data_IF_408628416464
#
_entry.id   IF_408628416464
#
_cell.length_a   1.000
_cell.length_b   1.000
_cell.length_c   1.000
_cell.angle_alpha   90.00
_cell.angle_beta   90.00
_cell.angle_gamma   90.00
#
_symmetry.space_group_name_H-M   'P 1'
#
loop_
_entity.id
_entity.type
_entity.pdbx_description
1 polymer ?
#
# COMPACT_ATOMS: atom_id res chain seq x y z
N UNK A 1 -1.54 12.86 0.87
CA UNK A 1 -0.07 13.98 1.48
C UNK A 1 0.04 14.66 2.53
N UNK A 2 1.44 15.24 2.84
CA UNK A 2 1.00 15.78 4.02
C UNK A 2 2.50 17.28 3.67
N UNK A 3 2.04 18.02 4.35
CA UNK A 3 3.55 19.19 3.99
C UNK A 3 3.17 19.85 5.80
N UNK A 4 4.62 19.27 6.44
CA UNK A 4 5.31 20.19 7.65
C UNK A 4 5.17 21.68 7.01
N UNK A 5 5.01 22.40 8.31
CA UNK A 5 4.47 24.11 8.09
C UNK A 5 6.30 24.17 8.52
N UNK A 6 6.68 23.73 9.26
CA UNK A 6 8.20 23.98 9.69
C UNK A 6 8.20 24.20 10.98
N UNK A 7 7.31 24.73 11.81
CA UNK A 7 6.78 25.30 13.50
C UNK A 7 5.53 24.76 13.80
N UNK A 8 4.57 24.70 14.62
CA UNK A 8 3.42 24.27 15.16
C UNK A 8 3.05 26.08 15.22
N UNK A 9 1.64 26.13 14.48
CA UNK A 9 0.76 26.99 14.55
C UNK A 9 0.38 27.78 15.62
N UNK A 10 0.43 29.06 16.01
CA UNK A 10 -0.10 29.65 17.15
C UNK A 10 -1.57 29.81 17.61
N UNK A 11 -2.18 29.82 16.40
CA UNK A 11 -3.76 30.18 16.63
C UNK A 11 -4.44 28.29 17.04
N UNK A 12 -4.07 27.53 16.18
CA UNK A 12 -5.14 26.15 16.50
C UNK A 12 -4.14 25.05 16.92
N UNK A 13 -2.49 25.25 16.84
CA UNK A 13 -1.69 24.26 17.27
C UNK A 13 -1.22 23.21 16.07
N UNK A 14 -1.57 23.40 14.88
CA UNK A 14 -2.07 22.83 14.02
C UNK A 14 0.10 22.29 13.06
N UNK A 15 0.51 21.79 12.74
CA UNK A 15 1.58 21.33 12.37
C UNK A 15 2.15 21.15 10.45
N UNK A 16 0.76 20.32 10.12
CA UNK A 16 1.14 19.99 8.97
C UNK A 16 -0.56 20.50 8.14
N UNK A 17 -0.36 20.73 6.85
CA UNK A 17 -1.31 20.58 6.21
C UNK A 17 -1.00 19.71 5.11
N UNK A 18 -2.46 18.71 4.97
CA UNK A 18 -2.27 17.51 4.62
C UNK A 18 -3.61 17.57 3.38
N UNK A 19 -3.91 16.97 2.58
CA UNK A 19 -4.68 16.22 1.40
C UNK A 19 -5.10 14.68 1.25
N UNK A 20 -6.06 14.62 1.80
CA UNK A 20 -6.45 13.02 1.18
C UNK A 20 -7.11 13.12 0.02
N UNK A 21 -7.27 12.01 -0.83
CA UNK A 21 -7.74 12.11 -2.28
C UNK A 21 -8.27 10.46 -2.72
N UNK A 22 -9.15 10.29 -3.53
CA UNK A 22 -8.95 9.52 -3.98
C UNK A 22 -9.20 9.77 -5.91
N UNK A 23 -8.12 9.61 -6.65
CA UNK A 23 -8.25 9.37 -7.94
C UNK A 23 -8.04 8.11 -8.71
N UNK A 24 -8.63 7.90 -10.00
CA UNK A 24 -8.32 6.95 -10.83
C UNK A 24 -7.15 6.63 -10.82
N UNK A 25 -6.44 5.11 -11.67
CA UNK A 25 -5.28 5.22 -11.72
C UNK A 25 -4.65 5.11 -13.16
N UNK A 26 -5.35 5.02 -13.90
CA UNK A 26 -5.38 5.62 -15.45
C UNK A 26 -5.81 6.83 -15.40
N UNK A 27 -5.59 7.72 -16.60
CA UNK A 27 -6.13 8.90 -17.20
C UNK A 27 -7.61 8.79 -17.15
N UNK A 28 -8.68 8.60 -16.63
CA UNK A 28 -9.80 8.75 -16.67
C UNK A 28 -11.06 9.81 -15.85
N UNK A 29 -12.07 10.02 -16.62
CA UNK A 29 -13.18 10.50 -15.52
C UNK A 29 -13.95 9.63 -14.92
N UNK A 30 -13.76 9.33 -13.20
CA UNK A 30 -14.63 8.47 -12.50
C UNK A 30 -16.05 9.12 -12.01
N UNK A 31 -16.43 10.29 -12.84
CA UNK A 31 -17.34 11.09 -12.39
C UNK A 31 -18.75 10.07 -13.42
N UNK A 32 -18.34 9.61 -14.72
CA UNK A 32 -18.83 8.98 -15.05
C UNK A 32 -19.60 7.56 -14.60
N UNK A 33 -18.77 7.09 -13.17
CA UNK A 33 -19.35 5.37 -12.79
C UNK A 33 -19.58 6.03 -11.17
N UNK A 34 -18.99 6.48 -10.39
CA UNK A 34 -19.22 7.37 -9.17
C UNK A 34 -19.83 9.17 -9.31
N UNK A 35 -20.89 8.42 -8.52
CA UNK A 35 -22.07 9.49 -8.30
C UNK A 35 -21.64 10.66 -6.77
N UNK A 36 -20.80 10.14 -6.01
CA UNK A 36 -20.03 10.53 -4.88
C UNK A 36 -18.68 9.75 -3.64
N UNK A 37 -17.87 10.58 -3.41
CA UNK A 37 -17.17 10.16 -2.59
C UNK A 37 -17.31 10.80 -1.13
N UNK A 38 -17.35 9.76 -0.25
CA UNK A 38 -17.53 10.60 1.60
C UNK A 38 -16.25 10.37 2.33
N UNK A 39 -15.70 11.43 2.26
CA UNK A 39 -14.86 11.27 3.20
C UNK A 39 -15.09 11.97 4.98
N UNK A 40 -15.04 10.48 6.10
CA UNK A 40 -15.02 10.56 7.19
C UNK A 40 -13.81 11.05 8.00
N UNK A 41 -13.43 11.86 8.54
CA UNK A 41 -12.61 12.69 8.99
C UNK A 41 -12.82 12.15 10.47
N UNK A 42 -11.90 12.19 11.63
CA UNK A 42 -11.74 12.43 12.61
C UNK A 42 -12.74 13.20 13.29
N UNK A 43 -13.81 12.71 14.78
CA UNK A 43 -14.77 13.30 15.16
C UNK A 43 -14.33 14.86 15.70
N UNK A 44 -13.31 15.44 16.08
CA UNK A 44 -12.67 16.82 15.86
C UNK A 44 -12.56 17.55 15.24
N UNK A 45 -12.71 17.15 13.97
CA UNK A 45 -13.21 18.35 12.49
C UNK A 45 -14.67 18.62 12.51
N UNK A 46 -14.64 20.31 12.53
CA UNK A 46 -16.17 20.48 12.08
C UNK A 46 -16.59 19.91 10.81
N UNK A 47 -17.65 19.64 10.43
CA UNK A 47 -18.15 18.88 9.36
C UNK A 47 -17.39 17.74 9.35
N UNK A 48 -16.90 16.80 10.15
CA UNK A 48 -16.10 15.51 9.50
C UNK A 48 -16.60 14.60 8.94
N UNK A 49 -17.49 14.63 7.67
CA UNK A 49 -18.27 13.84 6.62
C UNK A 49 -18.01 14.81 5.81
N UNK A 50 -17.30 15.27 4.78
CA UNK A 50 -17.24 15.71 3.87
C UNK A 50 -17.63 14.64 2.61
N UNK A 51 -18.74 15.31 1.37
CA UNK A 51 -19.30 14.74 0.59
C UNK A 51 -18.71 15.60 -0.67
N UNK A 52 -18.54 14.91 -1.66
CA UNK A 52 -17.64 15.32 -2.74
C UNK A 52 -18.01 14.54 -3.95
N UNK A 53 -19.20 15.66 -5.46
CA UNK A 53 -20.08 14.81 -6.06
C UNK A 53 -19.30 15.07 -7.51
N UNK A 54 -18.24 15.71 -7.67
CA UNK A 54 -17.07 16.14 -8.55
C UNK A 54 -15.84 16.11 -8.12
N UNK A 55 -15.08 15.44 -9.61
CA UNK A 55 -13.88 15.62 -9.50
C UNK A 55 -13.82 16.66 -8.91
N UNK A 56 -12.04 17.09 -8.59
CA UNK A 56 -11.23 16.52 -7.89
C UNK A 56 -11.59 15.69 -6.78
N UNK A 57 -11.72 14.85 -6.25
CA UNK A 57 -12.60 13.91 -4.87
C UNK A 57 -11.36 14.17 -3.90
N UNK A 58 -10.59 15.37 -3.41
CA UNK A 58 -9.97 15.22 -2.23
C UNK A 58 -10.73 16.32 -1.29
N UNK A 59 -9.62 16.41 -0.28
CA UNK A 59 -9.91 17.04 1.19
C UNK A 59 -8.88 17.32 1.29
N UNK A 60 -8.72 18.65 1.40
CA UNK A 60 -7.25 19.47 2.23
C UNK A 60 -7.85 20.35 3.61
N UNK A 61 -6.91 19.57 4.37
CA UNK A 61 -7.00 19.95 5.88
C UNK A 61 -5.73 20.24 6.70
N UNK A 62 -5.86 21.34 7.98
CA UNK A 62 -4.27 20.91 8.75
C UNK A 62 -4.88 20.29 9.73
N UNK A 63 -3.81 19.86 10.31
CA UNK A 63 -3.84 19.30 12.08
C UNK A 63 -2.65 18.83 12.06
N UNK A 64 -2.53 18.06 13.30
CA UNK A 64 -0.84 17.37 14.53
C UNK A 64 -0.90 16.04 14.87
N UNK A 65 -2.47 15.18 14.03
CA UNK A 65 -2.36 13.78 14.47
C UNK A 65 -2.48 13.10 13.23
N UNK A 66 -1.99 11.63 13.39
CA UNK A 66 -2.33 10.85 12.05
C UNK A 66 -3.79 10.31 12.82
N UNK A 67 -4.32 9.63 11.89
CA UNK A 67 -5.53 8.98 11.89
C UNK A 67 -6.68 8.05 10.83
N UNK A 68 -7.34 7.67 11.22
CA UNK A 68 -7.91 6.88 10.30
C UNK A 68 -9.16 7.45 9.28
N UNK A 69 -8.88 7.85 8.26
CA UNK A 69 -10.00 8.26 7.44
C UNK A 69 -10.71 7.39 6.36
N UNK A 70 -12.31 7.18 6.83
CA UNK A 70 -13.03 6.30 6.35
C UNK A 70 -13.35 6.93 4.71
N UNK A 71 -12.89 6.69 3.92
CA UNK A 71 -13.87 6.60 2.26
C UNK A 71 -14.50 6.01 1.98
N UNK A 72 -15.62 6.58 1.74
CA UNK A 72 -17.33 5.71 1.29
C UNK A 72 -17.56 6.26 -0.53
N UNK A 73 -17.36 5.37 -1.45
CA UNK A 73 -17.40 5.59 -2.68
C UNK A 73 -18.65 5.45 -3.08
N UNK A 74 -19.84 6.38 -3.60
CA UNK A 74 -21.20 5.55 -4.45
C UNK A 74 -21.22 5.64 -5.61
N UNK A 75 -22.16 4.95 -6.08
CA UNK A 75 -21.63 4.82 -7.86
C UNK A 75 -23.12 5.53 -7.88
N UNK A 76 -23.41 5.63 -9.61
CA UNK A 76 -24.41 6.52 -10.10
C UNK A 76 -25.56 5.07 -10.22
N UNK A 77 -25.08 3.68 -10.22
CA UNK A 77 -26.48 2.79 -10.39
C UNK A 77 -26.77 2.46 -8.48
N UNK A 78 -27.99 2.67 -8.51
CA UNK A 78 -28.32 2.60 -6.94
C UNK A 78 -28.25 1.22 -6.85
N UNK A 79 -27.98 0.30 -7.41
CA UNK A 79 -27.94 -1.28 -7.28
C UNK A 79 -26.24 -1.76 -6.80
N UNK A 80 -25.64 -1.39 -7.21
CA UNK A 80 -23.91 -1.26 -6.74
C UNK A 80 -23.89 -0.94 -5.67
N UNK A 81 -23.61 -1.67 -4.84
CA UNK A 81 -23.12 -1.43 -3.11
C UNK A 81 -21.60 -0.36 -2.72
N UNK A 82 -21.90 0.66 -2.49
CA UNK A 82 -20.66 1.75 -1.71
C UNK A 82 -19.61 0.73 -1.26
N UNK A 83 -18.76 0.91 -1.61
CA UNK A 83 -17.29 0.73 -1.63
C UNK A 83 -16.98 1.58 -0.15
N UNK A 84 -16.57 0.95 0.66
CA UNK A 84 -15.46 1.79 1.74
C UNK A 84 -14.29 1.03 2.09
N UNK A 85 -12.98 2.13 2.36
CA UNK A 85 -11.91 2.29 1.98
C UNK A 85 -11.64 2.89 3.42
N UNK A 86 -10.13 2.58 4.16
CA UNK A 86 -9.46 2.96 5.10
C UNK A 86 -8.21 3.34 5.17
N UNK A 87 -7.71 4.83 5.01
CA UNK A 87 -6.72 5.09 5.06
C UNK A 87 -6.24 6.04 6.37
N UNK A 88 -5.04 5.38 6.73
CA UNK A 88 -4.17 6.35 7.65
C UNK A 88 -3.25 7.23 7.31
N UNK A 89 -4.40 8.65 7.96
CA UNK A 89 -3.22 9.74 7.42
C UNK A 89 -2.39 9.48 7.91
N UNK A 90 -0.82 9.45 7.28
CA UNK A 90 0.40 10.09 7.77
C UNK A 90 1.16 11.37 7.55
N UNK A 91 1.37 11.85 8.58
CA UNK A 91 1.75 13.47 8.78
C UNK A 91 3.36 13.43 9.29
N UNK A 92 3.62 11.70 9.79
CA UNK A 92 5.21 11.60 10.33
C UNK A 92 5.84 10.61 9.47
N UNK A 93 7.25 10.79 9.50
CA UNK A 93 7.74 9.84 8.58
C UNK A 93 8.20 8.52 9.63
N UNK A 94 7.75 7.85 9.47
CA UNK A 94 7.87 6.10 10.11
C UNK A 94 8.78 5.10 8.77
N UNK A 95 9.84 5.82 9.35
CA UNK A 95 10.94 4.97 8.83
C UNK A 95 11.64 5.29 7.66
N UNK A 96 12.60 4.25 7.28
CA UNK A 96 13.32 4.53 5.55
C UNK A 96 12.38 4.05 4.40
N UNK A 97 11.13 3.74 4.21
CA UNK A 97 10.14 3.03 3.76
C UNK A 97 8.76 3.86 3.28
N UNK A 98 8.35 5.05 4.09
CA UNK A 98 7.76 6.26 3.45
C UNK A 98 8.53 7.33 2.31
N UNK A 99 7.96 6.66 1.57
CA UNK A 99 8.23 7.57 0.16
C UNK A 99 8.27 9.09 0.67
N UNK A 100 9.35 9.88 0.95
CA UNK A 100 9.42 11.29 1.22
C UNK A 100 9.58 11.39 -0.10
N UNK A 101 9.14 13.08 -0.55
CA UNK A 101 9.54 13.89 -2.23
C UNK A 101 10.27 14.66 -1.42
N UNK A 102 11.42 14.87 -1.87
CA UNK A 102 11.97 16.51 -2.10
C UNK A 102 11.72 16.40 -3.22
N UNK A 103 11.18 18.07 -3.23
CA UNK A 103 11.38 18.65 -4.52
C UNK A 103 12.44 19.03 -4.94
N UNK A 104 13.21 18.31 -5.84
CA UNK A 104 14.48 18.83 -6.17
C UNK A 104 14.14 19.96 -7.53
N UNK A 105 14.59 21.29 -7.42
CA UNK A 105 14.40 21.83 -8.45
C UNK A 105 15.02 21.31 -9.63
N UNK A 106 14.64 21.55 -11.10
CA UNK A 106 15.06 20.83 -12.35
C UNK A 106 16.66 20.89 -12.69
N UNK A 107 17.78 21.72 -11.86
CA UNK A 107 18.76 21.79 -11.83
C UNK A 107 19.81 21.33 -11.02
N UNK A 108 19.88 20.25 -10.57
CA UNK A 108 20.34 19.73 -9.11
C UNK A 108 21.00 18.55 -9.72
N UNK A 109 22.37 18.29 -9.61
CA UNK A 109 23.06 17.36 -10.10
C UNK A 109 22.29 15.91 -9.06
N UNK A 110 22.40 14.45 -9.31
CA UNK A 110 21.98 13.23 -8.54
C UNK A 110 23.43 13.17 -7.91
N UNK A 111 23.34 12.83 -6.62
CA UNK A 111 24.29 11.97 -6.08
C UNK A 111 23.50 11.88 -4.90
N UNK A 112 23.93 10.23 -4.69
CA UNK A 112 22.97 9.04 -4.06
C UNK A 112 24.07 9.50 -2.74
N UNK A 113 23.64 10.07 -1.44
CA UNK A 113 23.75 9.17 -0.26
C UNK A 113 22.44 9.66 0.68
N UNK A 114 22.18 8.30 1.66
CA UNK A 114 21.28 8.49 2.69
C UNK A 114 21.73 8.89 3.76
N UNK A 115 20.93 10.09 4.23
CA UNK A 115 21.26 11.43 5.29
C UNK A 115 19.67 11.53 5.82
N UNK A 116 20.24 11.54 7.31
CA UNK A 116 19.12 11.65 8.57
C UNK A 116 18.56 13.41 8.76
N UNK A 117 17.44 13.00 8.77
CA UNK A 117 16.33 14.45 8.43
C UNK A 117 17.21 16.05 9.52
N UNK A 118 17.65 16.74 7.89
CA UNK A 118 17.42 18.10 8.10
C UNK A 118 18.72 18.66 7.22
N UNK A 119 17.90 18.60 5.84
CA UNK A 119 19.21 19.65 4.96
C UNK A 119 18.82 21.04 5.40
N UNK A 120 20.55 21.76 5.19
CA UNK A 120 20.36 23.09 5.34
C UNK A 120 19.48 23.88 4.66
N UNK A 121 19.20 23.39 3.41
CA UNK A 121 18.62 24.17 2.15
C UNK A 121 16.83 23.59 2.42
N UNK A 122 15.75 24.69 2.55
CA UNK A 122 14.83 24.86 2.89
C UNK A 122 13.82 23.99 1.82
N UNK A 123 14.26 23.09 1.48
CA UNK A 123 13.17 22.24 0.79
C UNK A 123 12.23 21.80 1.49
N UNK A 124 11.38 21.76 1.77
CA UNK A 124 9.46 21.61 2.10
C UNK A 124 9.58 20.19 1.39
N UNK A 125 9.61 19.13 2.56
CA UNK A 125 9.67 17.77 2.47
C UNK A 125 7.88 17.32 2.43
N UNK A 126 7.32 17.04 1.08
CA UNK A 126 6.04 16.88 1.24
C UNK A 126 6.13 14.83 1.53
N UNK A 127 5.45 14.68 2.49
CA UNK A 127 5.18 13.19 2.88
C UNK A 127 4.03 12.64 1.76
N UNK A 128 4.27 11.30 1.53
CA UNK A 128 3.18 10.83 0.53
C UNK A 128 2.69 9.12 1.25
N UNK A 129 1.50 9.04 1.62
CA UNK A 129 1.46 7.84 1.77
C UNK A 129 0.20 7.67 0.92
N UNK A 130 0.39 6.96 -0.13
CA UNK A 130 -0.91 6.54 -1.45
C UNK A 130 -0.55 5.19 -1.17
N UNK A 131 -1.95 4.16 -1.33
CA UNK A 131 -2.13 2.91 -1.88
C UNK A 131 -3.30 2.75 -3.07
N UNK A 132 -2.92 1.52 -3.82
CA UNK A 132 -3.15 1.29 -4.70
C UNK A 132 -4.48 0.68 -4.58
N UNK A 133 -5.72 0.28 -4.65
CA UNK A 133 -7.19 0.03 -4.28
C UNK A 133 -7.22 -0.30 -5.85
N UNK A 134 -7.87 -1.87 -5.69
CA UNK A 134 -8.73 -2.41 -6.61
C UNK A 134 -10.39 -2.34 -6.69
N UNK A 135 -11.11 -1.31 -7.70
CA UNK A 135 -12.50 -1.82 -7.29
C UNK A 135 -12.96 -2.99 -8.25
N UNK A 136 -13.40 -3.99 -8.05
CA UNK A 136 -14.11 -4.88 -8.20
C UNK A 136 -15.52 -5.15 -8.22
N UNK A 137 -16.15 -5.27 -9.75
CA UNK A 137 -17.22 -5.29 -10.24
C UNK A 137 -17.41 -6.79 -10.73
N UNK A 138 -17.66 -7.77 -10.11
CA UNK A 138 -17.87 -9.01 -10.21
C UNK A 138 -19.42 -9.35 -10.97
N UNK A 139 -20.30 -8.63 -11.36
CA UNK A 139 -21.70 -9.15 -11.93
C UNK A 139 -22.21 -7.50 -11.99
N UNK A 140 -21.77 -6.27 -13.22
CA UNK A 140 -22.18 -5.11 -12.67
C UNK A 140 -23.94 -5.16 -12.85
N UNK A 141 -24.77 -4.18 -12.98
CA UNK A 141 -25.78 -3.66 -13.97
C UNK A 141 -25.41 -3.86 -15.24
N UNK A 142 -26.25 -3.84 -16.49
CA UNK A 142 -26.52 -3.05 -17.54
C UNK A 142 -25.79 -2.30 -17.35
N UNK A 143 -26.50 -1.20 -16.65
CA UNK A 143 -26.03 0.68 -16.57
C UNK A 143 -25.02 0.95 -15.73
N UNK A 144 -24.14 0.71 -14.72
CA UNK A 144 -22.93 0.76 -14.28
C UNK A 144 -21.85 -0.26 -15.62
N UNK A 145 -22.30 -1.40 -15.88
CA UNK A 145 -21.07 -1.74 -17.14
C UNK A 145 -21.12 -0.66 -18.66
N UNK A 146 -22.28 -0.49 -18.85
CA UNK A 146 -21.74 0.68 -19.93
C UNK A 146 -21.12 2.11 -19.51
N UNK A 147 -21.75 2.53 -18.40
CA UNK A 147 -20.85 3.39 -17.46
C UNK A 147 -19.31 3.22 -17.71
N UNK A 148 -18.69 2.27 -17.05
CA UNK A 148 -17.20 1.55 -16.99
C UNK A 148 -16.52 1.58 -18.05
N UNK A 149 -17.32 0.79 -19.33
CA UNK A 149 -16.82 0.78 -20.87
C UNK A 149 -16.35 2.30 -21.27
N UNK A 150 -17.19 3.32 -21.13
CA UNK A 150 -17.63 5.17 -22.06
C UNK A 150 -17.22 5.79 -21.29
N UNK A 151 -16.08 5.32 -20.16
CA UNK A 151 -15.31 6.59 -19.47
C UNK A 151 -14.42 7.33 -20.13
N UNK A 152 -14.41 8.46 -20.43
CA UNK A 152 -13.85 8.91 -21.49
C UNK A 152 -12.18 9.49 -20.48
N UNK A 153 -11.52 10.10 -21.34
CA UNK A 153 -10.18 10.25 -21.14
C UNK A 153 -10.02 11.87 -20.74
N UNK A 154 -9.32 12.26 -19.61
CA UNK A 154 -9.30 13.36 -19.38
C UNK A 154 -7.96 13.94 -20.06
N UNK A 155 -8.59 15.17 -21.23
CA UNK A 155 -7.64 15.66 -22.32
C UNK A 155 -6.26 16.78 -21.80
N UNK A 156 -6.61 17.24 -20.67
CA UNK A 156 -5.68 18.30 -20.05
C UNK A 156 -4.70 18.40 -19.05
N UNK A 157 -4.13 17.00 -18.22
CA UNK A 157 -3.47 17.10 -17.65
C UNK A 157 -2.58 16.00 -17.22
N UNK A 158 -0.90 16.47 -16.52
CA UNK A 158 -0.06 15.07 -16.49
C UNK A 158 -0.82 14.26 -15.19
N UNK A 159 -1.26 13.35 -15.95
CA UNK A 159 -1.83 12.24 -14.74
C UNK A 159 -0.95 11.69 -13.95
N UNK A 160 -0.42 12.08 -12.78
CA UNK A 160 1.09 11.05 -12.34
C UNK A 160 0.47 11.04 -10.86
N UNK A 161 1.13 9.76 -10.52
CA UNK A 161 0.64 8.93 -9.03
C UNK A 161 2.37 9.31 -8.05
N UNK A 162 2.09 9.86 -6.80
CA UNK A 162 3.68 10.54 -6.51
C UNK A 162 4.30 9.16 -5.84
N UNK A 163 3.44 7.88 -6.09
CA UNK A 163 4.47 6.57 -6.06
C UNK A 163 4.36 5.77 -7.30
N UNK A 164 4.92 5.34 -7.61
CA UNK A 164 5.49 4.70 -8.59
C UNK A 164 5.00 2.82 -7.77
N UNK A 165 3.72 2.61 -8.50
CA UNK A 165 3.47 1.02 -7.98
C UNK A 165 3.77 0.06 -8.62
N UNK A 166 4.08 0.21 -10.02
CA UNK A 166 4.40 -0.88 -10.78
C UNK A 166 5.86 -1.32 -10.37
N UNK A 167 6.74 -0.63 -9.72
CA UNK A 167 8.59 -0.66 -9.36
C UNK A 167 8.21 -1.15 -8.02
N UNK A 168 6.92 -0.66 -7.03
CA UNK A 168 6.74 -1.33 -5.95
C UNK A 168 6.43 -3.13 -6.06
N UNK A 169 5.09 -2.74 -7.25
CA UNK A 169 4.71 -4.56 -7.37
C UNK A 169 6.01 -5.41 -7.47
N UNK A 170 6.91 -4.49 -8.79
CA UNK A 170 7.67 -5.78 -9.03
C UNK A 170 8.66 -5.89 -7.79
N UNK A 171 9.05 -4.68 -7.42
CA UNK A 171 10.20 -5.29 -6.27
C UNK A 171 9.75 -5.96 -4.67
N UNK A 172 8.21 -5.66 -4.65
CA UNK A 172 7.80 -7.21 -4.02
C UNK A 172 7.43 -8.03 -4.33
N UNK A 173 7.26 -8.57 -5.72
CA UNK A 173 7.32 -9.91 -6.46
C UNK A 173 8.58 -10.59 -6.78
N UNK A 174 9.84 -9.73 -6.73
CA UNK A 174 10.63 -10.18 -6.70
C UNK A 174 11.43 -10.85 -5.32
N UNK A 175 10.63 -10.18 -4.28
CA UNK A 175 11.15 -10.35 -2.52
C UNK A 175 10.11 -11.63 -2.55
N UNK A 176 8.55 -11.71 -2.80
CA UNK A 176 8.33 -12.56 -2.78
C UNK A 176 8.75 -13.59 -3.58
N UNK A 177 8.96 -13.89 -4.71
CA UNK A 177 9.86 -14.97 -5.28
C UNK A 177 10.83 -15.22 -4.90
N UNK A 178 11.99 -14.72 -4.63
CA UNK A 178 13.71 -15.00 -3.76
C UNK A 178 12.90 -16.08 -2.40
N UNK A 179 11.94 -15.02 -1.72
CA UNK A 179 11.33 -15.70 -0.33
C UNK A 179 10.85 -17.45 -0.62
N UNK A 180 9.85 -17.49 -1.36
CA UNK A 180 9.28 -18.74 -1.89
C UNK A 180 10.48 -19.67 -2.50
N UNK A 181 11.72 -19.41 -3.23
CA UNK A 181 12.80 -19.98 -3.60
C UNK A 181 13.76 -20.64 -2.03
N UNK A 182 14.03 -19.49 -1.29
CA UNK A 182 14.75 -19.62 0.15
C UNK A 182 13.74 -20.70 0.90
N UNK A 183 12.93 -21.08 0.93
CA UNK A 183 11.63 -21.39 2.20
C UNK A 183 11.54 -23.24 0.82
N UNK A 184 11.61 -23.25 -0.31
CA UNK A 184 11.23 -24.82 -1.25
C UNK A 184 12.66 -25.36 -1.07
N UNK A 185 14.28 -24.42 -0.98
CA UNK A 185 14.82 -25.23 -0.63
C UNK A 185 15.15 -25.61 0.54
N UNK A 186 15.24 -24.89 1.80
CA UNK A 186 15.38 -25.05 3.04
C UNK A 186 14.63 -26.39 3.91
N UNK A 187 12.99 -26.59 2.87
CA UNK A 187 12.29 -27.89 2.96
C UNK A 187 12.54 -28.73 2.27
N UNK A 188 13.76 -28.57 1.10
CA UNK A 188 14.05 -30.11 0.30
C UNK A 188 15.25 -30.34 1.28
N UNK A 189 16.15 -29.31 2.03
CA UNK A 189 17.57 -30.27 2.70
C UNK A 189 16.77 -30.43 3.99
N UNK A 190 15.91 -30.24 4.93
CA UNK A 190 14.92 -31.00 5.70
C UNK A 190 14.42 -32.21 5.05
N UNK A 191 13.62 -32.70 4.23
CA UNK A 191 13.24 -33.84 3.52
C UNK A 191 14.00 -34.49 3.77
N UNK A 192 15.28 -34.59 2.38
CA UNK A 192 16.50 -34.98 2.38
C UNK A 192 17.18 -35.70 3.84
N UNK A 193 17.27 -35.14 4.85
CA UNK A 193 17.52 -35.31 6.19
C UNK A 193 17.23 -36.23 6.81
N UNK A 194 15.56 -35.87 7.00
CA UNK A 194 14.68 -36.90 7.47
C UNK A 194 14.67 -38.20 7.03
N UNK A 195 14.93 -38.26 5.84
CA UNK A 195 15.22 -39.09 4.28
C UNK A 195 16.76 -40.42 5.01
N UNK A 196 17.49 -39.22 5.20
CA UNK A 196 18.75 -39.82 5.32
C UNK A 196 18.98 -40.92 7.06
N UNK A 197 17.98 -40.34 7.56
CA UNK A 197 17.75 -40.36 9.51
C UNK A 197 17.24 -41.56 9.24
N UNK A 198 16.10 -41.79 8.05
CA UNK A 198 15.02 -42.98 8.66
C UNK A 198 15.66 -43.97 8.10
N UNK A 199 16.51 -43.90 6.63
CA UNK A 199 17.52 -44.69 6.51
C UNK A 199 18.53 -45.37 7.43
N UNK A 200 19.22 -44.27 7.90
CA UNK A 200 20.30 -44.89 8.89
C UNK A 200 19.57 -45.85 10.08
N UNK A 201 18.47 -45.18 10.51
CA UNK A 201 17.33 -45.78 12.06
C UNK A 201 17.23 -47.61 11.46
N UNK A 202 16.93 -48.04 9.83
CA UNK A 202 16.40 -48.70 9.14
C UNK A 202 17.89 -50.08 9.29
N UNK A 203 18.70 -49.27 8.78
CA UNK A 203 19.93 -50.21 9.25
C UNK A 203 20.37 -50.46 10.32
N UNK A 204 20.24 -49.78 11.00
CA UNK A 204 20.67 -49.90 12.89
C UNK A 204 19.76 -50.86 12.86
N UNK A 205 18.40 -50.81 12.72
CA UNK A 205 17.42 -51.97 13.54
C UNK A 205 17.78 -53.11 12.71
N UNK A 206 18.03 -53.30 11.91
CA UNK A 206 18.30 -54.82 10.74
C UNK A 206 19.55 -55.16 11.67
N UNK A 207 20.51 -54.46 11.87
CA UNK A 207 21.95 -55.19 12.56
C UNK A 207 21.65 -55.46 14.00
N UNK A 208 20.58 -54.68 14.83
CA UNK A 208 20.04 -55.17 16.02
C UNK A 208 19.27 -56.58 15.82
N UNK A 209 18.51 -56.74 15.19
CA UNK A 209 18.07 -57.90 14.57
C UNK A 209 19.03 -59.12 14.60
N UNK A 210 19.64 -59.24 13.85
CA UNK A 210 20.99 -59.81 13.32
C UNK A 210 21.67 -60.18 14.20
N UNK A 211 21.97 -59.22 15.10
CA UNK A 211 23.22 -59.34 16.23
C UNK A 211 22.27 -60.50 17.43
N UNK A 212 20.79 -60.18 17.43
CA UNK A 212 19.74 -60.71 17.92
C UNK A 212 19.45 -62.41 17.96
N UNK A 213 19.39 -62.62 16.85
CA UNK A 213 19.38 -64.13 16.35
C UNK A 213 20.78 -64.84 16.24
N UNK A 214 21.78 -64.13 15.73
CA UNK A 214 22.97 -64.98 16.60
C UNK A 214 23.65 -65.07 18.11
N UNK A 215 23.16 -64.85 18.91
CA UNK A 215 22.69 -65.01 20.31
C UNK A 215 21.95 -66.29 21.04
N UNK A 216 21.07 -66.85 20.19
CA UNK A 216 20.15 -67.94 20.74
C UNK A 216 20.49 -69.40 20.01
N UNK A 217 21.47 -69.43 18.94
CA UNK A 217 22.91 -70.83 18.68
C UNK A 217 23.19 -71.38 19.42
N UNK A 218 23.60 -71.21 20.80
CA UNK A 218 24.54 -72.32 21.54
C UNK A 218 23.43 -73.23 22.42
#
# INVERSE_FOLDING_TARGET
MARYFGKKREEDGHTHEWTVYVKPYHNEDMSTYIKKVQFKLHDSYANQTRVLTHPPYEVTETGWGEFEIGVKIFFHDPNERPVTLYHILKLFQSSPGTSCITFIPATAPLSSASIPCATPDGGKKILVAETYEELVFQEPSAMLHQLLQNSPQLTLSEHRHHTDFDAKKLKTLTNITLGKEKVSREIGDLRNKIQLAKETLSKFKEKISEAQTDGITD
#
